data_IF_041435067865
#
_entry.id   IF_041435067865
#
_cell.length_a   1.000
_cell.length_b   1.000
_cell.length_c   1.000
_cell.angle_alpha   90.00
_cell.angle_beta   90.00
_cell.angle_gamma   90.00
#
_symmetry.space_group_name_H-M   'P 1'
#
loop_
_entity.id
_entity.type
_entity.pdbx_description
1 polymer ?
#
# COMPACT_ATOMS: atom_id res chain seq x y z
N UNK A 1 -15.05 -45.97 -5.78
CA UNK A 1 -13.77 -45.22 -6.11
C UNK A 1 -12.91 -44.64 -7.12
N UNK A 2 -13.76 -44.76 -8.51
CA UNK A 2 -13.55 -43.71 -9.60
C UNK A 2 -14.09 -42.45 -9.38
N UNK A 3 -15.26 -42.01 -9.38
CA UNK A 3 -15.96 -40.72 -8.81
C UNK A 3 -15.14 -39.88 -7.62
N UNK A 4 -14.47 -40.94 -6.66
CA UNK A 4 -13.16 -39.88 -5.61
C UNK A 4 -12.42 -39.41 -5.72
N UNK A 5 -11.41 -40.45 -7.20
CA UNK A 5 -10.46 -39.82 -7.81
C UNK A 5 -10.53 -38.37 -8.61
N UNK A 6 -11.99 -38.51 -9.08
CA UNK A 6 -12.22 -37.30 -10.23
C UNK A 6 -12.60 -36.27 -9.09
N UNK A 7 -13.01 -35.86 -8.41
CA UNK A 7 -13.42 -35.04 -7.52
C UNK A 7 -11.91 -34.75 -6.39
N UNK A 8 -11.07 -35.35 -6.29
CA UNK A 8 -9.55 -35.11 -5.88
C UNK A 8 -8.75 -34.52 -7.08
N UNK A 9 -8.84 -34.76 -8.22
CA UNK A 9 -8.47 -34.12 -9.24
C UNK A 9 -8.49 -32.68 -9.59
N UNK A 10 -10.33 -32.45 -9.48
CA UNK A 10 -10.56 -30.92 -10.04
C UNK A 10 -10.04 -30.00 -8.48
N UNK A 11 -10.39 -30.92 -7.56
CA UNK A 11 -10.01 -29.55 -6.01
C UNK A 11 -8.49 -29.22 -6.24
N UNK A 12 -7.21 -30.42 -6.88
CA UNK A 12 -6.33 -29.98 -7.09
C UNK A 12 -5.71 -28.85 -8.57
N UNK A 13 -6.58 -28.78 -9.48
CA UNK A 13 -6.37 -28.35 -10.20
C UNK A 13 -6.77 -26.37 -10.14
N UNK A 14 -7.90 -26.53 -8.95
CA UNK A 14 -8.11 -25.11 -8.32
C UNK A 14 -7.05 -24.88 -6.86
N UNK A 15 -6.03 -25.68 -7.03
CA UNK A 15 -5.12 -24.83 -5.73
C UNK A 15 -3.90 -24.32 -6.29
N UNK A 16 -3.90 -24.39 -8.45
CA UNK A 16 -2.46 -24.30 -8.47
C UNK A 16 -2.55 -22.63 -9.01
N UNK A 17 -3.92 -22.34 -9.05
CA UNK A 17 -3.98 -20.76 -9.66
C UNK A 17 -3.71 -19.77 -9.24
N UNK A 18 -3.38 -19.85 -7.62
CA UNK A 18 -3.40 -18.90 -6.50
C UNK A 18 -1.62 -18.04 -6.67
N UNK A 19 -0.68 -19.12 -7.39
CA UNK A 19 0.74 -18.18 -7.30
C UNK A 19 1.08 -17.22 -8.88
N UNK A 20 0.04 -16.73 -9.03
CA UNK A 20 0.74 -15.31 -9.98
C UNK A 20 0.76 -14.10 -9.43
N UNK A 21 1.87 -14.19 -7.99
CA UNK A 21 2.25 -13.24 -7.72
C UNK A 21 3.88 -12.95 -8.21
N UNK A 22 4.67 -13.88 -9.21
CA UNK A 22 5.61 -14.20 -9.48
C UNK A 22 6.60 -13.10 -10.18
N UNK A 23 5.74 -13.07 -11.32
CA UNK A 23 6.44 -11.65 -12.11
C UNK A 23 5.07 -10.75 -12.84
N UNK A 24 4.88 -9.89 -12.03
CA UNK A 24 3.83 -9.34 -12.79
C UNK A 24 4.62 -7.91 -13.44
N UNK A 25 4.77 -7.95 -14.64
CA UNK A 25 5.36 -6.84 -15.79
C UNK A 25 4.07 -5.11 -15.00
N UNK A 26 5.34 -4.60 -14.76
CA UNK A 26 4.29 -3.30 -14.58
C UNK A 26 4.08 -2.67 -15.95
N UNK A 27 2.77 -1.70 -15.68
CA UNK A 27 1.97 -1.56 -16.57
C UNK A 27 2.69 -0.20 -16.89
N UNK A 28 2.71 0.24 -18.30
CA UNK A 28 3.77 1.52 -19.18
C UNK A 28 2.88 2.15 -19.37
N UNK A 29 2.93 3.83 -19.56
CA UNK A 29 2.13 4.55 -19.55
C UNK A 29 1.49 4.62 -21.39
N UNK A 30 0.01 5.00 -21.41
CA UNK A 30 -0.39 4.87 -22.73
C UNK A 30 -1.30 2.80 -22.51
N UNK A 31 -1.18 2.32 -21.70
CA UNK A 31 -2.09 1.07 -21.36
C UNK A 31 -3.44 1.22 -20.86
N UNK A 32 -4.31 0.66 -21.11
CA UNK A 32 -5.83 0.44 -21.00
C UNK A 32 -6.12 0.26 -19.52
N UNK A 33 -7.05 0.58 -18.80
CA UNK A 33 -7.41 -0.07 -17.69
C UNK A 33 -7.56 -1.69 -17.14
N UNK A 34 -8.06 -1.69 -18.66
CA UNK A 34 -7.96 -3.60 -18.64
C UNK A 34 -6.61 -4.14 -18.87
N UNK A 35 -5.82 -3.77 -19.74
CA UNK A 35 -4.05 -4.00 -19.24
C UNK A 35 -3.70 -3.42 -18.17
N UNK A 36 -3.81 -2.82 -17.22
CA UNK A 36 -3.39 -2.47 -16.11
C UNK A 36 -3.99 -3.67 -15.23
N UNK A 37 -4.87 -4.11 -15.47
CA UNK A 37 -5.70 -4.66 -14.70
C UNK A 37 -5.22 -6.33 -15.10
N UNK A 38 -5.14 -6.68 -16.35
CA UNK A 38 -4.65 -7.87 -16.81
C UNK A 38 -3.08 -8.23 -16.34
N UNK A 39 -2.79 -7.23 -16.17
CA UNK A 39 -0.95 -7.16 -15.27
C UNK A 39 -0.84 -7.09 -14.30
N UNK A 40 -1.31 -6.56 -13.38
CA UNK A 40 -1.78 -5.92 -12.05
C UNK A 40 -2.50 -6.69 -10.98
N UNK A 41 -3.25 -7.49 -11.72
CA UNK A 41 -4.84 -8.04 -11.28
C UNK A 41 -5.88 -6.83 -10.56
N UNK A 42 -6.77 -7.06 -9.66
CA UNK A 42 -8.11 -6.06 -9.59
C UNK A 42 -7.24 -5.05 -8.18
N UNK A 43 -7.23 -3.39 -8.42
CA UNK A 43 -7.13 -2.81 -7.25
C UNK A 43 -7.47 -3.40 -6.27
N UNK A 44 -6.70 -2.68 -5.08
CA UNK A 44 -7.05 -2.54 -3.24
C UNK A 44 -8.52 -1.47 -3.24
N UNK A 45 -7.85 -0.65 -3.82
CA UNK A 45 -9.22 0.77 -3.95
C UNK A 45 -8.96 1.30 -5.26
N UNK A 46 -10.25 2.40 -5.42
CA UNK A 46 -10.00 3.24 -6.08
C UNK A 46 -10.43 4.12 -6.21
N UNK A 47 -9.46 5.76 -6.84
CA UNK A 47 -9.94 6.95 -6.32
C UNK A 47 -10.57 7.34 -7.12
N UNK A 48 -11.51 8.40 -7.42
CA UNK A 48 -11.86 9.21 -8.31
C UNK A 48 -11.10 10.60 -7.78
N UNK A 49 -10.66 11.19 -9.41
CA UNK A 49 -10.17 12.53 -8.77
C UNK A 49 -10.72 13.11 -10.45
N UNK A 50 -10.63 14.47 -10.44
CA UNK A 50 -11.38 15.17 -11.67
C UNK A 50 -10.47 15.12 -12.55
N UNK A 51 -9.49 14.88 -12.57
CA UNK A 51 -8.34 14.19 -13.94
C UNK A 51 -8.27 12.87 -14.46
N UNK A 52 -9.31 12.25 -14.09
CA UNK A 52 -9.62 10.70 -13.57
C UNK A 52 -9.12 10.18 -12.55
N UNK A 53 -8.63 9.28 -12.43
CA UNK A 53 -8.36 7.69 -11.22
C UNK A 53 -7.67 7.12 -11.08
N UNK A 54 -7.37 6.79 -9.69
CA UNK A 54 -5.94 6.40 -9.30
C UNK A 54 -6.45 4.93 -8.65
N UNK A 55 -5.88 4.35 -8.98
CA UNK A 55 -5.55 2.74 -8.70
C UNK A 55 -5.07 2.46 -7.56
N UNK A 56 -5.26 1.80 -6.14
CA UNK A 56 -4.26 1.93 -5.72
C UNK A 56 -3.97 0.43 -5.20
N UNK A 57 -3.22 -0.10 -5.39
CA UNK A 57 -2.45 -1.93 -5.39
C UNK A 57 -1.87 -1.81 -3.94
N UNK A 58 -2.29 -2.03 -2.77
CA UNK A 58 -1.58 -1.81 -1.30
C UNK A 58 -1.37 -3.25 -1.39
N UNK A 59 -0.41 -3.91 -0.45
CA UNK A 59 0.22 -5.02 -0.24
C UNK A 59 -0.26 -5.78 0.73
N UNK A 60 -1.62 -5.10 1.46
CA UNK A 60 -1.85 -5.57 2.80
C UNK A 60 -1.74 -4.97 4.20
N UNK A 61 -2.02 -4.77 5.07
CA UNK A 61 -1.79 -4.11 6.41
C UNK A 61 -0.09 -4.79 6.96
N UNK A 62 0.26 -5.61 6.61
CA UNK A 62 1.68 -6.32 7.07
C UNK A 62 2.49 -5.74 5.57
N UNK A 63 2.13 -5.30 4.47
CA UNK A 63 2.49 -5.06 3.10
C UNK A 63 3.46 -3.90 3.55
N UNK A 64 5.02 -3.92 3.28
CA UNK A 64 5.37 -2.59 2.65
C UNK A 64 5.64 -2.05 1.59
N UNK A 65 4.80 -2.30 0.64
CA UNK A 65 4.58 -1.60 -0.83
C UNK A 65 3.33 -1.60 -0.66
N UNK A 66 3.48 -0.39 -1.67
CA UNK A 66 1.66 0.33 -1.82
C UNK A 66 2.26 0.96 -3.58
N UNK A 67 1.65 0.33 -4.59
CA UNK A 67 1.42 0.85 -5.76
C UNK A 67 0.37 2.06 -6.18
N UNK A 68 0.18 2.53 -7.04
CA UNK A 68 -0.49 3.60 -7.52
C UNK A 68 -0.48 3.66 -8.70
N UNK A 69 -1.73 3.13 -9.61
CA UNK A 69 -1.60 3.51 -10.79
C UNK A 69 -2.36 5.16 -11.55
N UNK A 70 -1.95 5.93 -11.82
CA UNK A 70 -2.96 7.09 -12.39
C UNK A 70 -3.58 7.21 -13.78
N UNK A 71 -4.97 6.91 -13.19
CA UNK A 71 -5.59 6.94 -15.30
C UNK A 71 -5.90 8.65 -15.27
N UNK A 72 -5.95 9.01 -16.80
CA UNK A 72 -6.41 9.65 -17.56
C UNK A 72 -7.70 9.98 -17.64
N UNK A 73 -8.40 11.05 -17.95
CA UNK A 73 -9.48 11.07 -17.98
C UNK A 73 -10.16 10.25 -19.85
N UNK A 74 -9.45 10.04 -20.45
CA UNK A 74 -9.03 9.10 -21.72
C UNK A 74 -9.07 7.11 -21.35
N UNK A 75 -9.14 7.27 -19.86
CA UNK A 75 -8.84 5.97 -19.80
C UNK A 75 -7.94 5.21 -20.03
N UNK A 76 -6.38 6.09 -20.08
CA UNK A 76 -4.97 5.26 -20.34
C UNK A 76 -4.51 5.70 -19.62
N UNK A 77 -3.14 4.87 -18.69
CA UNK A 77 -2.03 5.11 -17.98
C UNK A 77 -1.44 5.78 -17.79
N UNK A 78 -1.50 7.11 -17.17
CA UNK A 78 -0.26 8.19 -16.86
C UNK A 78 0.75 7.70 -16.63
N UNK A 79 0.52 7.23 -15.48
CA UNK A 79 1.85 6.84 -14.58
C UNK A 79 1.78 5.66 -13.63
N UNK A 80 2.52 4.62 -13.16
CA UNK A 80 3.04 3.53 -12.28
C UNK A 80 3.65 3.49 -11.42
N UNK A 81 4.00 4.11 -9.91
CA UNK A 81 4.57 3.97 -9.22
C UNK A 81 4.68 2.89 -7.74
N UNK A 82 5.70 3.02 -7.28
CA UNK A 82 5.57 2.42 -5.82
C UNK A 82 5.71 4.24 -5.35
N UNK A 83 4.76 3.95 -4.50
CA UNK A 83 4.67 5.30 -3.30
C UNK A 83 4.85 4.88 -2.16
N UNK A 84 5.13 4.40 -1.24
CA UNK A 84 5.54 3.61 -0.07
C UNK A 84 6.63 3.71 0.02
N UNK A 85 7.86 5.04 0.21
CA UNK A 85 8.63 4.83 0.39
C UNK A 85 9.37 6.45 0.32
N UNK A 86 10.43 6.34 0.76
CA UNK A 86 11.17 7.94 1.24
C UNK A 86 10.54 9.23 0.44
N UNK A 87 10.56 9.07 -1.11
CA UNK A 87 9.82 9.97 -2.02
C UNK A 87 8.75 10.33 -1.58
N UNK A 88 7.68 8.92 -1.78
CA UNK A 88 6.47 9.53 -1.35
C UNK A 88 6.08 10.02 0.02
N UNK A 89 6.80 9.41 1.24
CA UNK A 89 6.50 10.53 2.07
C UNK A 89 7.48 11.87 1.75
N UNK A 90 8.49 12.03 1.25
CA UNK A 90 9.26 13.10 1.32
C UNK A 90 8.14 14.38 0.00
N UNK A 91 7.10 14.35 -0.19
CA UNK A 91 5.95 14.94 -1.18
C UNK A 91 5.27 15.23 0.01
N UNK A 92 5.59 14.60 0.97
CA UNK A 92 4.16 15.45 1.95
C UNK A 92 4.66 16.51 2.35
N UNK A 93 3.81 17.64 2.79
CA UNK A 93 4.14 19.10 3.30
C UNK A 93 3.40 18.93 4.47
N UNK A 94 4.38 18.83 5.73
CA UNK A 94 4.01 19.48 6.95
C UNK A 94 3.42 21.00 7.09
N UNK A 95 2.29 20.94 7.74
CA UNK A 95 1.35 21.90 8.01
C UNK A 95 0.71 22.37 7.00
N UNK A 96 0.80 21.73 5.57
CA UNK A 96 -0.13 22.44 4.51
C UNK A 96 -1.03 20.40 4.06
N UNK A 97 -0.72 19.67 4.39
CA UNK A 97 -1.20 18.36 3.47
C UNK A 97 -2.29 18.20 4.68
N UNK A 98 -3.18 17.76 3.56
CA UNK A 98 -4.48 17.25 4.37
C UNK A 98 -4.51 15.89 3.99
N UNK A 99 -5.65 14.90 5.56
CA UNK A 99 -5.52 13.38 4.94
C UNK A 99 -5.69 13.16 3.76
N UNK A 100 -6.48 13.65 2.87
CA UNK A 100 -6.80 13.31 1.56
C UNK A 100 -5.46 13.41 0.52
N UNK A 101 -4.69 14.27 1.27
CA UNK A 101 -3.13 14.42 0.14
C UNK A 101 -2.51 13.09 0.64
N UNK A 102 -2.36 13.15 1.69
CA UNK A 102 -1.53 11.96 2.26
C UNK A 102 -2.41 10.49 1.43
N UNK A 103 -3.53 10.57 1.75
CA UNK A 103 -4.00 9.62 1.55
C UNK A 103 -4.22 9.29 -0.95
N UNK A 104 -3.82 10.44 -1.18
CA UNK A 104 -3.36 10.67 -2.44
C UNK A 104 -1.87 10.39 -2.79
N UNK A 105 -1.10 10.33 -2.18
CA UNK A 105 0.58 10.15 -1.85
C UNK A 105 1.32 8.83 -1.84
N UNK A 106 0.23 8.19 -0.35
CA UNK A 106 1.16 7.11 -0.19
C UNK A 106 -0.02 5.76 0.06
N UNK A 107 -1.29 6.55 0.02
CA UNK A 107 -2.87 5.40 0.07
C UNK A 107 -2.67 5.40 1.46
N UNK A 108 -3.81 4.42 1.79
CA UNK A 108 -4.21 3.81 2.67
C UNK A 108 -3.46 3.29 3.94
N UNK A 109 -3.13 3.77 5.34
CA UNK A 109 -2.17 3.49 6.22
C UNK A 109 -2.59 1.43 6.75
N UNK A 110 -1.75 1.51 7.10
CA UNK A 110 -2.04 0.27 7.77
C UNK A 110 -2.71 0.10 9.07
N UNK A 111 -2.30 0.74 9.54
CA UNK A 111 -2.93 1.50 11.25
C UNK A 111 -3.43 3.02 11.05
N UNK A 112 -4.53 3.11 11.91
CA UNK A 112 -5.24 4.40 12.71
C UNK A 112 -5.01 4.43 13.78
N UNK A 113 -4.77 5.27 14.34
CA UNK A 113 -4.62 5.33 16.12
C UNK A 113 -4.32 7.02 16.72
N UNK A 114 -5.01 6.94 17.64
CA UNK A 114 -5.22 8.70 18.38
C UNK A 114 -4.43 8.89 19.88
N UNK A 115 -3.72 10.06 19.68
CA UNK A 115 -3.22 10.17 21.04
C UNK A 115 -4.34 11.42 21.58
N UNK A 116 -4.25 10.95 22.65
CA UNK A 116 -5.38 11.43 23.27
C UNK A 116 -4.69 12.69 23.98
N UNK A 117 -3.77 12.56 24.45
CA UNK A 117 -3.00 13.85 25.06
C UNK A 117 -2.42 15.06 24.42
N UNK A 118 -1.83 14.51 22.99
CA UNK A 118 -2.08 15.45 22.35
C UNK A 118 -2.85 16.32 21.19
N UNK A 119 -3.88 15.47 21.45
CA UNK A 119 -5.07 15.28 20.48
C UNK A 119 -4.67 15.46 19.38
N UNK A 120 -4.26 14.28 18.81
CA UNK A 120 -3.38 14.01 17.09
C UNK A 120 -4.07 12.43 16.94
N UNK A 121 -4.90 12.36 15.65
CA UNK A 121 -5.04 11.53 14.66
C UNK A 121 -2.79 10.92 14.67
N UNK A 122 -2.98 9.39 14.58
CA UNK A 122 -2.04 8.77 14.00
C UNK A 122 -1.89 8.02 12.95
N UNK A 123 -1.67 8.45 11.62
CA UNK A 123 -1.67 6.94 10.22
C UNK A 123 -0.31 6.56 10.38
N UNK A 124 -0.25 5.01 9.93
CA UNK A 124 0.83 3.94 10.59
C UNK A 124 1.16 3.41 9.09
N UNK A 125 2.33 3.81 8.62
CA UNK A 125 2.48 3.11 7.43
C UNK A 125 4.04 2.14 7.65
N UNK A 126 3.45 0.49 7.06
CA UNK A 126 5.07 -0.10 7.13
C UNK A 126 5.80 0.49 5.84
N UNK A 127 6.93 0.65 5.75
CA UNK A 127 8.04 0.55 4.83
C UNK A 127 9.16 0.08 4.41
N UNK A 128 9.79 0.12 3.35
CA UNK A 128 11.21 -0.24 2.68
C UNK A 128 11.74 1.48 2.93
N UNK A 129 12.38 1.62 3.87
CA UNK A 129 13.71 2.85 4.07
C UNK A 129 14.47 2.64 3.51
N UNK A 130 15.02 3.24 2.76
CA UNK A 130 16.18 3.63 1.36
C UNK A 130 15.81 2.45 0.99
N UNK A 131 14.46 1.44 0.64
CA UNK A 131 14.44 0.29 -0.25
C UNK A 131 14.85 -1.00 0.84
N UNK A 132 15.67 -0.92 1.87
CA UNK A 132 16.02 -1.92 2.98
C UNK A 132 15.88 -1.98 4.13
N UNK A 133 15.83 -1.09 4.56
CA UNK A 133 15.25 -1.08 5.83
C UNK A 133 14.08 -1.63 6.34
N UNK A 134 13.05 -2.04 7.09
CA UNK A 134 12.25 -2.46 7.61
C UNK A 134 12.18 -1.09 8.79
N UNK A 135 11.23 -0.22 8.38
CA UNK A 135 10.44 0.84 8.91
C UNK A 135 9.17 1.04 8.93
N UNK A 136 8.42 2.10 10.00
CA UNK A 136 6.98 2.37 10.00
C UNK A 136 7.05 3.76 10.13
N UNK A 137 6.21 4.48 9.42
CA UNK A 137 6.25 5.58 8.94
C UNK A 137 4.76 5.96 9.58
N UNK A 138 4.98 7.21 10.65
CA UNK A 138 4.16 7.96 11.59
C UNK A 138 3.65 9.56 11.28
N UNK A 139 2.49 9.05 10.37
CA UNK A 139 1.58 10.66 9.96
C UNK A 139 1.51 10.99 11.02
N UNK A 140 0.68 12.18 11.92
CA UNK A 140 0.33 13.07 12.62
C UNK A 140 -0.42 14.12 11.76
N UNK A 141 -1.78 13.86 12.11
CA UNK A 141 -3.17 14.80 11.95
C UNK A 141 -3.29 15.49 13.54
N UNK A 142 -3.66 16.91 13.14
CA UNK A 142 -4.49 17.65 14.19
C UNK A 142 -6.04 17.02 13.87
N UNK A 143 -6.54 17.97 14.59
CA UNK A 143 -8.41 17.75 14.38
C UNK A 143 -8.82 18.41 12.75
N UNK A 144 -8.27 19.42 12.48
CA UNK A 144 -8.76 19.98 11.32
C UNK A 144 -8.19 19.05 9.75
N UNK A 145 -7.54 17.69 10.90
CA UNK A 145 -6.98 16.65 9.45
C UNK A 145 -5.61 17.30 8.88
N UNK A 146 -4.90 18.25 9.21
CA UNK A 146 -3.53 18.83 8.77
C UNK A 146 -2.51 18.02 9.08
N UNK A 147 -1.48 17.45 8.32
CA UNK A 147 -0.15 17.34 9.00
C UNK A 147 0.67 17.81 9.79
N UNK A 148 1.09 17.30 11.08
CA UNK A 148 1.69 18.60 12.04
C UNK A 148 3.27 17.71 12.00
N UNK A 149 3.03 16.53 11.95
CA UNK A 149 4.17 15.61 12.32
C UNK A 149 4.37 14.36 11.58
N UNK A 150 5.91 13.85 11.01
CA UNK A 150 6.01 12.71 10.72
C UNK A 150 7.15 12.05 11.13
N UNK A 151 7.05 10.81 11.94
CA UNK A 151 8.17 10.23 12.49
C UNK A 151 8.91 9.03 11.50
N UNK A 152 9.41 8.53 11.37
CA UNK A 152 10.18 7.00 10.99
C UNK A 152 10.82 7.08 12.25
N UNK A 153 10.47 5.37 12.37
CA UNK A 153 11.48 4.30 13.09
C UNK A 153 11.33 2.88 12.67
N UNK A 154 11.95 2.23 13.50
CA UNK A 154 12.02 0.39 13.07
C UNK A 154 10.49 0.02 12.91
N UNK A 155 10.41 -0.94 12.25
CA UNK A 155 8.82 -1.66 12.36
C UNK A 155 8.95 -2.13 13.79
N UNK A 156 8.47 -2.80 14.61
CA UNK A 156 8.11 -3.81 15.89
C UNK A 156 7.74 -4.68 15.55
N UNK A 157 7.54 -5.03 14.09
CA UNK A 157 7.45 -6.50 13.76
C UNK A 157 8.28 -7.26 13.56
N UNK A 158 9.37 -6.47 12.91
CA UNK A 158 10.84 -6.58 12.27
C UNK A 158 12.26 -6.78 13.28
N UNK A 159 11.40 -5.91 14.34
CA UNK A 159 12.62 -5.78 15.90
C UNK A 159 12.45 -7.39 16.24
N UNK A 160 13.81 -7.89 16.63
CA UNK A 160 13.83 -8.66 17.64
C UNK A 160 13.22 -8.32 18.61
N UNK A 161 13.20 -8.99 19.37
CA UNK A 161 12.30 -8.85 20.94
C UNK A 161 13.58 -9.63 21.18
N UNK A 162 14.88 -8.88 21.94
CA UNK A 162 15.61 -9.45 22.50
C UNK A 162 15.02 -9.56 24.07
N UNK A 163 14.49 -10.65 24.35
CA UNK A 163 14.19 -11.02 25.84
C UNK A 163 14.91 -10.23 26.71
N UNK A 164 14.50 -9.48 27.85
CA UNK A 164 15.68 -9.31 28.57
C UNK A 164 15.61 -10.43 30.24
N UNK A 165 15.22 -11.38 29.60
CA UNK A 165 15.73 -12.08 30.22
C UNK A 165 16.52 -13.55 29.59
N UNK A 166 18.03 -13.56 29.34
CA UNK A 166 18.73 -14.80 29.12
C UNK A 166 19.03 -15.10 30.16
N UNK A 167 19.14 -15.41 31.39
CA UNK A 167 19.81 -16.30 32.74
C UNK A 167 20.97 -16.85 31.82
#
# INVERSE_FOLDING_TARGET
>A
MRKLVKVAILSALLALGGCAAMMRTPPVPGDTLEVVRAKFGEPTAVHALPSGQVLEYATGPYGQFTWMARMGPDGKLLAFEQVLGDLGFGRIKIDKATRADVMATVGRPAERSYLALSDLEVWSYRYKESGVWNSMMHVHFDRTGIVRKMISGPDPMYEEKRGFFRD
#
